data_IF_317488527017
#
_entry.id   IF_317488527017
#
_cell.length_a   1.000
_cell.length_b   1.000
_cell.length_c   1.000
_cell.angle_alpha   90.00
_cell.angle_beta   90.00
_cell.angle_gamma   90.00
#
_symmetry.space_group_name_H-M   'P 1'
#
loop_
_entity.id
_entity.type
_entity.pdbx_description
1 polymer ?
#
# COMPACT_ATOMS: atom_id res chain seq x y z
N UNK A 1 48.78 -12.88 -27.81
CA UNK A 1 48.39 -13.46 -26.80
C UNK A 1 47.43 -11.97 -26.28
N UNK A 2 47.90 -11.15 -26.91
CA UNK A 2 47.06 -9.56 -25.98
C UNK A 2 45.34 -9.58 -26.07
N UNK A 3 45.15 -9.99 -27.55
CA UNK A 3 43.51 -9.64 -27.97
C UNK A 3 42.61 -10.18 -27.70
N UNK A 4 42.95 -11.71 -26.57
CA UNK A 4 41.93 -12.41 -25.92
C UNK A 4 41.91 -12.15 -24.54
N UNK A 5 42.66 -11.58 -23.82
CA UNK A 5 43.00 -11.01 -22.59
C UNK A 5 41.91 -9.48 -22.90
N UNK A 6 41.74 -8.89 -23.40
CA UNK A 6 41.05 -7.51 -23.50
C UNK A 6 39.65 -7.66 -23.94
N UNK A 7 39.41 -9.14 -24.56
CA UNK A 7 37.99 -9.28 -24.89
C UNK A 7 37.18 -10.36 -24.00
N UNK A 8 38.27 -10.71 -22.69
CA UNK A 8 37.17 -10.89 -21.76
C UNK A 8 37.26 -10.68 -20.96
N UNK A 9 38.01 -9.36 -20.33
CA UNK A 9 38.08 -8.58 -19.61
C UNK A 9 36.83 -7.43 -19.76
N UNK A 10 36.61 -7.42 -21.46
CA UNK A 10 35.34 -6.34 -21.79
C UNK A 10 34.01 -7.19 -21.60
N UNK A 11 34.13 -8.24 -22.09
CA UNK A 11 32.75 -9.61 -21.24
C UNK A 11 32.08 -9.14 -20.18
N UNK A 12 33.13 -9.22 -18.86
CA UNK A 12 33.06 -9.16 -17.46
C UNK A 12 32.44 -7.40 -17.28
N UNK A 13 33.15 -6.92 -17.67
CA UNK A 13 32.60 -5.15 -17.50
C UNK A 13 31.46 -5.22 -17.64
N UNK A 14 30.71 -5.43 -19.16
CA UNK A 14 29.19 -5.46 -19.51
C UNK A 14 28.41 -6.32 -18.80
N UNK A 15 29.23 -7.60 -18.17
CA UNK A 15 28.26 -8.03 -17.25
C UNK A 15 27.94 -7.92 -15.85
N UNK A 16 28.77 -7.11 -15.69
CA UNK A 16 28.69 -6.55 -14.23
C UNK A 16 28.15 -5.18 -14.35
N UNK A 17 28.25 -4.44 -15.12
CA UNK A 17 27.73 -3.45 -15.80
C UNK A 17 25.81 -3.62 -15.59
N UNK A 18 25.25 -4.84 -16.12
CA UNK A 18 23.98 -5.48 -16.35
C UNK A 18 23.42 -5.92 -14.98
N UNK A 19 24.23 -6.13 -14.42
CA UNK A 19 24.18 -6.54 -12.95
C UNK A 19 23.63 -5.79 -11.54
N UNK A 20 23.82 -4.29 -12.05
CA UNK A 20 22.85 -3.35 -11.70
C UNK A 20 21.16 -3.48 -12.19
N UNK A 21 20.84 -4.49 -11.44
CA UNK A 21 19.38 -5.17 -11.18
C UNK A 21 18.74 -4.07 -10.85
N UNK A 22 17.64 -3.29 -10.60
CA UNK A 22 16.88 -2.42 -10.75
C UNK A 22 16.94 -2.57 -9.16
N UNK A 23 17.13 -1.40 -8.60
CA UNK A 23 16.78 -0.85 -7.33
C UNK A 23 15.06 -1.02 -7.58
N UNK A 24 14.28 -2.19 -7.17
CA UNK A 24 13.09 -2.30 -7.19
C UNK A 24 12.68 -1.15 -6.28
N UNK A 25 12.01 -0.12 -6.87
CA UNK A 25 10.73 0.51 -5.89
C UNK A 25 10.20 -0.27 -5.19
N UNK A 26 10.73 0.17 -3.82
CA UNK A 26 9.91 -0.84 -2.59
C UNK A 26 8.58 0.19 -2.52
N UNK A 27 8.18 0.52 -2.75
CA UNK A 27 6.52 1.14 -2.92
C UNK A 27 5.67 0.82 -4.02
N UNK A 28 4.20 0.36 -3.35
CA UNK A 28 3.18 0.37 -4.10
C UNK A 28 3.41 1.49 -5.34
N UNK A 29 3.00 1.07 -6.55
CA UNK A 29 2.93 1.87 -7.90
C UNK A 29 1.25 2.39 -7.73
N UNK A 30 0.94 3.71 -6.88
CA UNK A 30 -0.68 3.98 -7.28
C UNK A 30 -1.16 4.75 -7.84
N UNK A 31 -2.15 4.33 -7.94
CA UNK A 31 -2.80 4.94 -9.37
C UNK A 31 -3.87 6.24 -8.85
N UNK A 32 -4.19 6.97 -9.15
CA UNK A 32 -4.95 8.43 -8.57
C UNK A 32 -6.67 7.54 -8.82
N UNK A 33 -7.66 7.84 -8.00
CA UNK A 33 -8.92 7.50 -8.30
C UNK A 33 -10.05 8.38 -8.08
N UNK A 34 -9.08 9.88 -7.54
CA UNK A 34 -10.13 10.63 -7.56
C UNK A 34 -9.17 12.09 -8.39
N UNK A 35 -9.79 13.33 -8.35
CA UNK A 35 -9.21 14.25 -8.75
C UNK A 35 -8.44 15.06 -8.02
N UNK A 36 -8.82 14.89 -6.47
CA UNK A 36 -8.27 15.90 -5.63
C UNK A 36 -7.34 14.92 -4.97
N UNK A 37 -6.80 13.62 -4.78
CA UNK A 37 -5.30 12.66 -4.59
C UNK A 37 -4.29 13.25 -5.17
N UNK A 38 -3.35 13.68 -4.39
CA UNK A 38 -2.09 13.56 -4.78
C UNK A 38 -1.25 13.10 -4.04
N UNK A 39 0.33 12.69 -4.79
CA UNK A 39 0.90 12.33 -4.03
C UNK A 39 1.74 13.81 -3.34
N UNK A 40 2.06 14.00 -2.12
CA UNK A 40 3.02 14.89 -1.52
C UNK A 40 4.14 15.28 -2.90
N UNK A 41 4.70 16.60 -2.53
CA UNK A 41 5.41 16.84 -3.69
C UNK A 41 7.14 16.55 -2.74
N UNK A 42 6.77 16.00 -1.85
CA UNK A 42 8.38 15.88 -0.71
C UNK A 42 8.37 14.44 -0.26
N UNK A 43 8.09 13.26 -0.90
CA UNK A 43 7.77 12.09 -0.61
C UNK A 43 6.98 11.16 -1.06
N UNK A 44 7.13 10.10 -0.25
CA UNK A 44 6.18 9.00 -0.27
C UNK A 44 4.82 9.04 0.32
N UNK A 45 4.55 10.62 0.95
CA UNK A 45 3.19 10.47 1.50
C UNK A 45 1.72 11.29 0.83
N UNK A 46 0.65 10.46 0.94
CA UNK A 46 -0.21 10.92 0.03
C UNK A 46 -0.90 11.99 0.53
N UNK A 47 -1.85 12.50 -0.12
CA UNK A 47 -2.32 13.59 0.66
C UNK A 47 -3.60 13.34 -0.56
N UNK A 48 -4.66 13.55 0.42
CA UNK A 48 -6.19 13.23 0.00
C UNK A 48 -7.21 14.42 0.41
N UNK A 49 -7.39 15.50 -1.07
CA UNK A 49 -8.77 15.83 -0.35
C UNK A 49 -10.20 14.80 -1.13
N UNK A 50 -11.16 14.98 -0.13
CA UNK A 50 -12.40 14.29 -0.02
C UNK A 50 -13.30 15.11 -1.00
N UNK A 51 -13.80 14.82 -2.04
CA UNK A 51 -15.26 15.68 -2.77
C UNK A 51 -16.22 14.70 -2.41
N UNK A 52 -17.56 15.63 -2.19
CA UNK A 52 -18.65 15.38 -1.87
C UNK A 52 -19.38 14.11 -2.58
N UNK A 53 -19.94 12.99 -1.58
CA UNK A 53 -20.16 12.17 -2.20
C UNK A 53 -20.12 10.81 -0.82
N UNK A 54 -19.57 9.70 -1.54
CA UNK A 54 -18.99 8.37 -1.07
C UNK A 54 -17.27 8.00 -0.41
N UNK A 55 -16.97 7.17 -0.12
CA UNK A 55 -15.91 7.41 0.04
C UNK A 55 -14.85 7.53 -0.93
N UNK A 56 -13.78 8.46 -0.74
CA UNK A 56 -12.66 8.33 -2.09
C UNK A 56 -11.36 9.04 -1.57
N UNK A 57 -10.58 8.04 -2.57
CA UNK A 57 -9.15 8.36 -2.49
C UNK A 57 -8.14 7.87 -3.40
N UNK A 58 -7.05 7.17 -2.67
CA UNK A 58 -6.12 6.74 -3.76
C UNK A 58 -6.24 5.18 -3.85
N UNK A 59 -5.65 4.49 -4.58
CA UNK A 59 -5.64 3.02 -4.99
C UNK A 59 -4.20 2.55 -5.66
N UNK A 60 -3.66 1.52 -4.59
CA UNK A 60 -2.57 0.53 -4.99
C UNK A 60 -2.92 0.24 -6.71
N UNK A 61 -1.44 -0.06 -7.81
CA UNK A 61 -1.78 -1.64 -8.61
C UNK A 61 -2.42 -2.50 -7.91
N UNK A 62 -2.78 -4.10 -8.60
CA UNK A 62 -3.26 -5.15 -8.38
C UNK A 62 -1.49 -6.11 -7.71
N UNK A 63 -2.10 -6.08 -6.46
CA UNK A 63 -0.39 -6.69 -6.02
C UNK A 63 -0.74 -8.07 -5.70
N UNK A 64 0.14 -9.11 -5.75
CA UNK A 64 -0.07 -10.35 -5.55
C UNK A 64 0.20 -10.61 -4.32
N UNK A 65 -0.53 -11.73 -3.79
CA UNK A 65 -1.11 -11.90 -2.24
C UNK A 65 0.57 -11.96 -2.09
N UNK A 66 1.16 -11.89 -0.50
CA UNK A 66 2.23 -12.79 -0.27
C UNK A 66 2.47 -13.97 0.02
N UNK A 67 3.78 -14.89 -0.31
CA UNK A 67 3.64 -16.18 0.23
C UNK A 67 3.72 -16.65 1.45
N UNK A 68 4.37 -16.02 2.28
CA UNK A 68 4.49 -15.19 3.72
C UNK A 68 3.55 -14.80 4.30
N UNK A 69 3.46 -15.01 5.55
CA UNK A 69 2.71 -13.83 6.36
C UNK A 69 3.25 -12.64 6.23
N UNK A 70 2.72 -11.47 6.11
CA UNK A 70 3.06 -9.83 5.66
C UNK A 70 1.95 -9.10 6.07
N UNK A 71 2.66 -7.73 6.82
CA UNK A 71 2.14 -6.86 7.08
C UNK A 71 2.80 -5.28 6.12
N UNK A 72 1.79 -4.17 6.90
CA UNK A 72 2.76 -3.41 6.38
C UNK A 72 1.71 -1.71 8.00
N UNK A 73 2.89 -1.02 8.00
CA UNK A 73 2.19 0.27 8.65
C UNK A 73 1.86 1.45 7.89
N UNK A 74 0.41 2.05 8.55
CA UNK A 74 0.23 2.88 7.64
C UNK A 74 0.12 3.49 9.09
N UNK A 75 0.34 5.20 8.69
CA UNK A 75 0.36 7.08 9.35
C UNK A 75 -0.67 7.31 8.69
N UNK A 76 -1.89 7.84 9.61
CA UNK A 76 -2.69 8.18 8.96
C UNK A 76 -2.59 9.86 10.06
N UNK A 77 -2.95 10.71 9.10
CA UNK A 77 -3.31 11.86 9.98
C UNK A 77 -4.44 12.69 9.24
N UNK A 78 -5.47 13.14 10.10
CA UNK A 78 -6.93 13.79 9.55
C UNK A 78 -6.78 15.62 10.30
N UNK A 79 -6.49 15.79 9.25
CA UNK A 79 -6.23 17.10 9.53
C UNK A 79 -7.43 18.51 9.26
N UNK A 80 -8.81 18.22 8.66
CA UNK A 80 -9.48 18.51 8.55
C UNK A 80 -11.09 18.03 9.43
N UNK A 81 -11.65 19.20 9.64
CA UNK A 81 -12.69 18.56 10.64
C UNK A 81 -13.51 18.41 10.13
N UNK A 82 -14.08 18.79 8.41
CA UNK A 82 -15.31 17.69 7.54
C UNK A 82 -15.05 16.55 7.32
N UNK A 83 -13.72 16.03 7.94
CA UNK A 83 -13.59 14.65 7.54
C UNK A 83 -14.28 14.00 8.97
N UNK A 84 -15.00 12.85 8.21
CA UNK A 84 -15.91 11.89 9.56
C UNK A 84 -14.73 10.74 10.04
N UNK A 85 -14.33 10.16 8.88
CA UNK A 85 -13.15 9.34 9.27
C UNK A 85 -12.40 9.13 7.74
N UNK A 86 -10.97 8.76 8.10
CA UNK A 86 -10.01 7.88 6.91
C UNK A 86 -10.11 6.74 7.29
N UNK A 87 -9.49 6.02 6.42
CA UNK A 87 -8.97 4.78 6.94
C UNK A 87 -8.25 4.40 5.73
N UNK A 88 -7.97 2.81 5.75
CA UNK A 88 -6.98 1.93 4.59
C UNK A 88 -8.15 0.71 4.29
N UNK A 89 -8.30 0.50 3.11
CA UNK A 89 -9.24 -0.46 2.84
C UNK A 89 -8.46 -2.16 1.72
N UNK A 90 -7.77 -2.96 2.27
CA UNK A 90 -7.48 -3.95 1.71
C UNK A 90 -8.77 -4.79 0.44
N UNK A 91 -8.77 -4.30 -0.85
CA UNK A 91 -9.74 -4.86 -1.43
C UNK A 91 -8.96 -6.40 -2.08
N UNK A 92 -9.87 -7.90 -1.79
CA UNK A 92 -9.12 -8.91 -2.08
C UNK A 92 -9.74 -9.22 -3.62
N UNK A 93 -8.76 -10.01 -4.25
CA UNK A 93 -9.20 -10.36 -5.69
C UNK A 93 -8.75 -11.49 -5.74
N UNK A 94 -9.93 -12.55 -6.59
CA UNK A 94 -9.67 -13.95 -7.26
C UNK A 94 -9.17 -13.94 -8.48
N UNK A 95 -8.59 -14.98 -8.69
CA UNK A 95 -8.89 -15.08 -10.57
C UNK A 95 -9.27 -16.20 -10.77
N UNK A 96 -11.00 -16.24 -10.45
CA UNK A 96 -11.72 -17.15 -10.86
C UNK A 96 -12.47 -17.66 -12.32
N UNK A 97 -11.38 -18.04 -13.27
CA UNK A 97 -11.59 -18.40 -14.64
C UNK A 97 -11.46 -16.71 -15.70
N UNK A 98 -10.40 -16.04 -15.19
CA UNK A 98 -10.04 -14.87 -16.06
C UNK A 98 -9.47 -14.02 -15.52
N UNK A 99 -10.27 -12.77 -15.70
CA UNK A 99 -10.10 -11.07 -15.16
C UNK A 99 -10.32 -11.11 -13.97
N UNK A 100 -8.94 -10.49 -13.03
CA UNK A 100 -9.46 -10.54 -11.48
C UNK A 100 -10.45 -9.61 -10.91
N UNK A 101 -11.52 -10.54 -10.03
CA UNK A 101 -12.63 -9.97 -9.46
C UNK A 101 -12.53 -9.87 -8.12
N UNK A 102 -12.76 -9.01 -7.29
CA UNK A 102 -12.90 -7.88 -6.46
C UNK A 102 -14.11 -9.13 -6.17
N UNK A 103 -13.73 -9.91 -4.71
CA UNK A 103 -14.70 -10.78 -3.90
C UNK A 103 -14.79 -10.35 -2.16
N UNK A 104 -13.57 -10.08 -1.72
CA UNK A 104 -13.89 -9.38 -0.31
C UNK A 104 -12.87 -7.98 0.02
N UNK A 105 -13.42 -7.55 0.93
CA UNK A 105 -12.72 -6.88 2.08
C UNK A 105 -12.29 -6.37 3.03
N UNK A 106 -10.78 -5.97 3.77
CA UNK A 106 -10.66 -5.84 4.87
C UNK A 106 -10.59 -4.68 5.07
N UNK A 107 -10.60 -3.91 6.29
CA UNK A 107 -11.01 -2.23 6.77
C UNK A 107 -9.94 -2.11 7.72
N UNK A 108 -8.73 -0.92 7.98
CA UNK A 108 -8.64 -0.82 8.90
C UNK A 108 -9.27 -0.18 10.10
N UNK A 109 -9.17 -0.13 11.60
CA UNK A 109 -9.47 0.99 12.20
C UNK A 109 -9.84 2.45 11.50
N UNK A 110 -10.86 3.08 11.96
CA UNK A 110 -10.76 4.60 11.09
C UNK A 110 -10.21 5.52 12.35
N UNK A 111 -10.00 6.74 11.40
CA UNK A 111 -8.72 7.62 12.02
C UNK A 111 -9.88 8.82 11.79
N UNK A 112 -9.91 9.83 13.12
CA UNK A 112 -11.04 10.67 12.76
C UNK A 112 -10.57 11.76 12.41
N UNK A 113 -10.94 13.18 12.42
CA UNK A 113 -10.66 14.44 12.45
C UNK A 113 -9.89 15.12 13.46
N UNK A 114 -8.52 15.39 13.52
CA UNK A 114 -8.28 15.54 14.51
C UNK A 114 -6.96 14.43 14.97
N UNK A 115 -7.04 13.66 14.74
CA UNK A 115 -6.57 12.25 14.88
C UNK A 115 -4.96 11.93 13.95
N UNK A 116 -4.38 11.38 14.80
CA UNK A 116 -2.94 11.09 14.23
C UNK A 116 -2.63 9.31 14.33
N UNK A 117 -2.87 8.71 13.90
CA UNK A 117 -2.63 7.16 13.90
C UNK A 117 -1.78 6.28 12.97
N UNK A 118 -0.85 5.46 13.89
CA UNK A 118 -0.04 4.33 12.62
C UNK A 118 -0.76 2.88 13.15
N UNK A 119 -1.14 2.54 12.14
CA UNK A 119 -1.87 1.45 12.22
C UNK A 119 -0.90 0.37 11.33
N UNK A 120 -1.11 -1.10 12.14
CA UNK A 120 -0.24 -1.98 11.75
C UNK A 120 -1.15 -2.68 11.04
N UNK A 121 -1.07 -3.08 9.22
CA UNK A 121 -2.09 -4.00 8.78
C UNK A 121 -1.37 -5.42 8.44
N UNK A 122 -1.91 -6.40 8.94
CA UNK A 122 -1.41 -7.36 8.45
C UNK A 122 -2.30 -8.04 6.99
N UNK A 123 -1.71 -8.26 6.13
CA UNK A 123 -2.12 -8.76 4.52
C UNK A 123 -2.42 -10.87 5.17
N UNK A 124 -3.16 -10.59 5.94
CA UNK A 124 -4.29 -11.77 5.88
C UNK A 124 -5.32 -12.11 5.12
N UNK A 125 -5.10 -13.03 3.65
CA UNK A 125 -6.24 -13.24 2.74
C UNK A 125 -6.95 -14.07 3.11
N UNK A 126 -8.59 -13.73 2.41
CA UNK A 126 -9.08 -14.81 2.64
C UNK A 126 -9.44 -15.85 1.79
N UNK A 127 -9.77 -17.35 2.02
CA UNK A 127 -9.07 -18.26 1.36
C UNK A 127 -9.43 -17.88 -0.24
N UNK A 128 -8.59 -18.40 -1.27
CA UNK A 128 -9.13 -18.26 -2.22
C UNK A 128 -8.83 -16.99 -3.00
N UNK A 129 -7.90 -16.11 -2.35
CA UNK A 129 -7.03 -14.63 -2.22
C UNK A 129 -5.83 -14.60 -3.11
N UNK A 130 -6.00 -14.39 -4.56
CA UNK A 130 -4.52 -14.54 -5.27
C UNK A 130 -3.87 -12.74 -4.95
N UNK A 131 -4.78 -11.99 -5.52
CA UNK A 131 -4.08 -10.40 -5.43
C UNK A 131 -4.93 -9.76 -4.39
N UNK A 132 -4.45 -8.38 -4.23
CA UNK A 132 -4.98 -7.29 -3.28
C UNK A 132 -4.71 -6.18 -3.74
N UNK A 133 -5.55 -5.35 -3.84
CA UNK A 133 -5.25 -3.70 -3.62
C UNK A 133 -5.21 -3.00 -2.69
N UNK A 134 -4.54 -2.13 -2.05
CA UNK A 134 -4.57 -1.12 -1.08
C UNK A 134 -4.99 0.34 -1.28
N UNK A 135 -6.24 0.73 -0.45
CA UNK A 135 -6.96 1.88 -0.99
C UNK A 135 -7.11 2.69 0.64
N UNK A 136 -6.67 3.92 0.12
CA UNK A 136 -6.70 4.87 0.78
C UNK A 136 -8.62 5.38 1.01
N UNK A 137 -8.78 5.72 1.98
CA UNK A 137 -10.31 5.96 1.67
C UNK A 137 -10.64 6.97 2.36
N UNK A 138 -11.32 8.21 2.86
CA UNK A 138 -12.06 8.90 3.78
C UNK A 138 -13.54 9.48 3.05
N UNK A 139 -14.20 9.92 4.13
CA UNK A 139 -15.61 10.08 4.22
C UNK A 139 -15.90 11.60 4.69
N UNK A 140 -16.72 12.73 4.41
CA UNK A 140 -16.71 13.50 4.93
C UNK A 140 -17.77 13.45 6.00
N UNK A 141 -18.19 14.34 6.89
CA UNK A 141 -19.63 14.37 7.77
C UNK A 141 -20.55 15.00 6.92
N UNK A 142 -20.37 16.21 5.96
CA UNK A 142 -21.68 16.06 5.56
C UNK A 142 -21.64 15.76 3.87
N UNK A 143 -22.47 15.11 3.14
CA UNK A 143 -22.09 14.94 1.59
C UNK A 143 -21.90 15.71 0.45
N UNK A 144 -22.25 16.90 1.15
CA UNK A 144 -22.10 18.16 0.07
C UNK A 144 -20.87 19.23 0.49
N UNK A 145 -20.25 18.78 1.59
CA UNK A 145 -18.93 19.38 1.67
C UNK A 145 -17.75 19.05 1.07
N UNK A 146 -16.77 20.10 1.12
CA UNK A 146 -15.44 20.09 -0.01
C UNK A 146 -14.30 19.73 1.33
N UNK A 147 -13.56 18.91 1.25
CA UNK A 147 -12.50 19.09 2.17
C UNK A 147 -11.32 19.68 1.48
N UNK A 148 -10.56 20.74 2.72
CA UNK A 148 -9.12 21.10 2.20
C UNK A 148 -8.80 20.03 1.39
N UNK A 149 -7.60 20.72 -0.08
CA UNK A 149 -6.57 19.68 -0.19
C UNK A 149 -5.83 18.35 0.47
N UNK A 150 -5.34 18.75 1.87
CA UNK A 150 -4.63 18.11 2.56
C UNK A 150 -5.40 17.46 3.59
N UNK A 151 -6.02 17.31 3.50
CA UNK A 151 -7.43 16.80 4.41
C UNK A 151 -7.11 15.70 5.33
N UNK A 152 -6.52 14.85 4.19
CA UNK A 152 -6.00 13.40 4.90
C UNK A 152 -4.63 13.47 4.35
N UNK A 153 -3.54 13.02 5.22
CA UNK A 153 -1.86 12.56 4.91
C UNK A 153 -1.98 11.17 5.36
N UNK A 154 -1.19 10.46 4.15
CA UNK A 154 -0.88 9.03 4.97
C UNK A 154 0.33 8.45 4.38
N UNK A 155 1.42 8.09 5.50
CA UNK A 155 2.19 7.21 4.81
C UNK A 155 2.55 6.00 4.91
N UNK A 156 2.94 5.13 4.02
CA UNK A 156 2.73 3.72 3.83
C UNK A 156 4.31 3.67 4.20
N UNK A 157 4.26 2.12 4.45
CA UNK A 157 5.70 2.08 5.28
C UNK A 157 6.43 0.67 4.20
N UNK A 158 7.28 0.10 3.50
CA UNK A 158 7.29 -0.91 2.95
C UNK A 158 6.77 -2.28 3.74
N UNK A 159 6.21 -3.39 2.88
CA UNK A 159 5.62 -4.26 3.39
C UNK A 159 7.01 -5.05 4.09
N UNK A 160 6.72 -5.85 5.04
CA UNK A 160 7.53 -6.95 6.31
C UNK A 160 7.15 -8.09 6.22
N UNK A 161 7.64 -8.64 6.54
CA UNK A 161 7.14 -10.37 6.82
C UNK A 161 6.87 -10.61 8.22
N UNK A 162 5.77 -10.32 8.78
CA UNK A 162 5.53 -11.47 9.94
C UNK A 162 6.03 -12.47 10.39
N UNK A 163 6.76 -12.82 11.29
CA UNK A 163 7.38 -13.85 12.22
C UNK A 163 6.10 -14.28 12.94
N UNK A 164 5.83 -15.60 12.49
CA UNK A 164 4.83 -16.15 13.22
C UNK A 164 5.45 -15.92 14.88
N UNK A 165 3.90 -15.52 15.68
CA UNK A 165 4.46 -15.40 16.83
C UNK A 165 4.80 -16.59 17.31
N UNK A 166 5.85 -17.34 18.66
CA UNK A 166 6.31 -18.40 19.03
C UNK A 166 4.58 -18.94 19.45
N UNK A 167 4.18 -19.54 19.16
CA UNK A 167 3.39 -20.37 19.85
C UNK A 167 3.22 -20.81 21.40
N UNK A 168 2.29 -20.21 21.85
CA UNK A 168 2.02 -20.17 23.39
C UNK A 168 2.75 -21.29 24.19
N UNK A 169 3.84 -21.18 24.68
CA UNK A 169 4.62 -22.48 25.85
C UNK A 169 3.21 -22.79 26.45
N UNK A 170 2.42 -24.09 26.40
CA UNK A 170 1.58 -24.52 27.00
C UNK A 170 2.54 -25.12 28.26
N UNK A 171 2.69 -24.55 29.32
CA UNK A 171 2.91 -25.48 30.51
C UNK A 171 1.84 -26.44 30.56
N UNK A 172 2.23 -27.94 30.49
CA UNK A 172 1.76 -28.66 30.85
C UNK A 172 1.32 -28.76 32.57
N UNK A 173 0.27 -29.40 32.89
CA UNK A 173 0.28 -29.51 34.38
C UNK A 173 1.42 -30.50 34.97
#
# INVERSE_FOLDING_TARGET
MCKLAARVVCCLAVAAALSSLAIAEVGPPYRRTTPRGSFGVDGPELVVGVPGGRAWGIESALLPVPAERAGFHATIEVRDPEVREAFIRVAWYDRAAGRPRQFALTDARYVRAGETATLELALDPPPLAVAYRVRVLARLRAPQALSAQDAVRVRLSEPFSQQAGFPPTRLLP
#
